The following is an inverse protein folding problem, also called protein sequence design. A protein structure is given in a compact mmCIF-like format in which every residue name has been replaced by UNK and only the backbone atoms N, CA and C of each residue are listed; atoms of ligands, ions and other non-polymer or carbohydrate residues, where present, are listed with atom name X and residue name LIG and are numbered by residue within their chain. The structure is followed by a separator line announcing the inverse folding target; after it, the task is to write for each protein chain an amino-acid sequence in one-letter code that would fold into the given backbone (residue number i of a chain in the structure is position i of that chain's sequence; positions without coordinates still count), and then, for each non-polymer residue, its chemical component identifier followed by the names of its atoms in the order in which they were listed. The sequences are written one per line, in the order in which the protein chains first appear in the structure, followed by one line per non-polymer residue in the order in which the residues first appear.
data_IF_989907825385
#
_entry.id   IF_989907825385
#
_cell.length_a   1.000
_cell.length_b   1.000
_cell.length_c   1.000
_cell.angle_alpha   90.00
_cell.angle_beta   90.00
_cell.angle_gamma   90.00
#
_symmetry.space_group_name_H-M   'P 1'
#
loop_
_entity.id
_entity.type
_entity.pdbx_description
1 polymer ?
#
# COMPACT_ATOMS: atom_id res chain seq x y z
N UNK A 1 -19.08 -1.71 -24.68
CA UNK A 1 -19.74 -1.40 -23.12
C UNK A 1 -19.02 -0.23 -22.75
N UNK A 2 -19.65 0.80 -22.51
CA UNK A 2 -19.42 1.56 -21.44
C UNK A 2 -18.88 1.15 -19.84
N UNK A 3 -17.69 1.24 -19.45
CA UNK A 3 -17.58 0.95 -17.87
C UNK A 3 -18.87 1.46 -17.38
N UNK A 4 -19.11 0.78 -15.92
CA UNK A 4 -20.29 1.59 -15.51
C UNK A 4 -19.85 2.35 -14.43
N UNK A 5 -18.39 2.82 -14.22
CA UNK A 5 -17.48 3.57 -13.48
C UNK A 5 -16.98 4.83 -14.40
N UNK A 6 -17.04 4.59 -15.63
CA UNK A 6 -16.13 5.46 -16.57
C UNK A 6 -15.77 6.95 -15.94
N UNK A 7 -16.83 7.56 -15.18
CA UNK A 7 -16.98 8.94 -15.08
C UNK A 7 -16.25 8.78 -13.35
N UNK A 8 -16.01 8.10 -12.95
CA UNK A 8 -15.97 8.40 -11.67
C UNK A 8 -14.29 7.90 -11.16
N UNK A 9 -13.07 9.17 -11.28
CA UNK A 9 -12.44 9.24 -11.41
C UNK A 9 -11.31 9.18 -10.03
N UNK A 10 -10.83 8.06 -9.63
CA UNK A 10 -10.58 7.66 -8.33
C UNK A 10 -8.59 7.97 -8.19
N UNK A 11 -8.76 9.21 -7.18
CA UNK A 11 -7.17 9.01 -6.81
C UNK A 11 -6.52 8.73 -5.83
N UNK A 12 -5.91 7.84 -5.81
CA UNK A 12 -4.96 6.75 -4.49
C UNK A 12 -3.32 7.62 -4.26
N UNK A 13 -3.79 7.90 -2.86
CA UNK A 13 -2.37 8.85 -1.73
C UNK A 13 -1.60 7.40 -1.48
N UNK A 14 -0.67 6.89 -2.24
CA UNK A 14 0.45 5.85 -1.57
C UNK A 14 0.02 4.86 -2.57
N UNK A 15 1.09 3.68 -2.80
CA UNK A 15 0.88 2.45 -3.79
C UNK A 15 1.30 1.33 -3.29
N UNK A 16 1.09 1.73 -1.53
CA UNK A 16 1.56 0.12 -0.96
C UNK A 16 0.87 -1.05 -0.75
N UNK A 17 1.07 -1.91 0.17
CA UNK A 17 0.82 -3.50 0.01
C UNK A 17 -1.20 -3.17 -0.27
N UNK A 18 -0.98 -2.05 1.01
CA UNK A 18 -2.85 -2.11 1.24
C UNK A 18 -3.20 -1.41 0.35
N UNK A 19 -2.84 -0.33 -0.14
CA UNK A 19 -3.08 0.61 -1.38
C UNK A 19 -3.21 0.03 -2.38
N UNK A 20 -2.60 -0.97 -2.86
CA UNK A 20 -2.51 -2.31 -3.53
C UNK A 20 -3.50 -3.05 -3.68
N UNK A 21 -3.78 -3.59 -3.27
CA UNK A 21 -5.49 -4.57 -2.83
C UNK A 21 -6.50 -3.29 -2.68
N UNK A 22 -6.31 -2.23 -2.60
CA UNK A 22 -7.42 -1.87 -2.87
C UNK A 22 -7.60 -0.99 -4.42
N UNK A 23 -6.29 -0.39 -5.19
CA UNK A 23 -6.44 -0.18 -6.41
C UNK A 23 -6.70 -1.11 -7.38
N UNK A 24 -6.48 -2.57 -6.79
CA UNK A 24 -6.81 -3.94 -7.43
C UNK A 24 -8.26 -3.88 -7.65
N UNK A 25 -9.10 -3.86 -6.38
CA UNK A 25 -10.51 -4.04 -6.48
C UNK A 25 -11.33 -2.88 -7.32
N UNK A 26 -10.74 -2.19 -6.84
CA UNK A 26 -11.32 -0.49 -7.84
C UNK A 26 -11.20 -0.85 -9.27
N UNK A 27 -10.13 -1.59 -10.23
CA UNK A 27 -9.19 -1.56 -11.46
C UNK A 27 -10.65 -2.24 -11.63
N UNK A 28 -10.64 -3.55 -11.21
CA UNK A 28 -11.13 -5.09 -11.10
C UNK A 28 -12.88 -4.30 -11.51
N UNK A 29 -13.42 -3.75 -10.49
CA UNK A 29 -14.61 -2.93 -10.43
C UNK A 29 -14.60 -2.39 -11.66
N UNK A 30 -13.95 -1.21 -12.57
CA UNK A 30 -14.07 -0.74 -13.58
C UNK A 30 -13.99 0.58 -13.27
N UNK A 31 -13.62 1.17 -12.32
CA UNK A 31 -13.05 2.48 -12.07
C UNK A 31 -11.64 3.11 -12.82
N UNK A 32 -12.04 4.14 -13.51
CA UNK A 32 -10.36 4.82 -13.82
C UNK A 32 -9.90 5.40 -12.94
N UNK A 33 -8.27 5.00 -12.89
CA UNK A 33 -7.64 5.09 -11.19
C UNK A 33 -6.64 5.68 -11.46
N UNK A 34 -5.57 6.19 -10.69
CA UNK A 34 -4.85 7.39 -10.54
C UNK A 34 -3.57 6.55 -9.31
N UNK A 35 -2.58 5.73 -9.19
CA UNK A 35 -1.97 6.30 -8.09
C UNK A 35 -0.76 6.97 -7.71
N UNK A 36 -1.18 7.94 -6.82
CA UNK A 36 0.46 9.01 -6.36
C UNK A 36 1.19 8.10 -5.61
N UNK A 37 2.63 8.31 -5.70
CA UNK A 37 3.56 8.18 -4.78
C UNK A 37 5.04 8.64 -4.65
N UNK A 38 5.47 8.59 -3.45
CA UNK A 38 6.58 9.09 -3.60
C UNK A 38 7.85 8.86 -4.35
N UNK A 39 9.12 9.60 -4.53
CA UNK A 39 9.92 9.47 -5.14
C UNK A 39 10.76 7.95 -4.99
N UNK A 40 11.04 7.84 -3.62
CA UNK A 40 11.29 6.48 -3.02
C UNK A 40 10.37 5.95 -1.87
N UNK A 41 9.83 5.26 -2.54
CA UNK A 41 8.60 4.43 -1.87
C UNK A 41 9.75 3.33 -0.69
N UNK A 42 9.27 3.86 0.17
CA UNK A 42 9.49 2.54 1.45
C UNK A 42 8.25 1.63 1.59
N UNK A 43 7.76 0.89 0.65
CA UNK A 43 7.07 -0.29 0.24
C UNK A 43 7.96 -1.70 0.65
N UNK A 44 7.88 -2.57 1.53
CA UNK A 44 8.48 -3.16 2.23
C UNK A 44 8.40 -4.84 0.73
N UNK A 45 6.49 -4.69 0.94
CA UNK A 45 6.04 -5.95 -0.20
C UNK A 45 6.20 -5.48 -1.74
N UNK A 46 6.77 -5.36 -2.22
CA UNK A 46 6.98 -4.50 -3.49
C UNK A 46 7.01 -5.75 -4.91
N UNK A 47 6.72 -7.16 -4.11
CA UNK A 47 5.98 -7.60 -5.34
C UNK A 47 4.48 -7.87 -5.55
N UNK A 48 4.39 -7.27 -4.59
CA UNK A 48 2.69 -6.67 -4.50
C UNK A 48 1.90 -5.27 -4.52
N UNK A 49 2.93 -4.35 -4.92
CA UNK A 49 2.93 -3.28 -4.62
C UNK A 49 2.80 -2.24 -5.92
N UNK A 50 2.07 -1.22 -6.05
CA UNK A 50 1.88 -0.69 -7.36
C UNK A 50 2.97 0.42 -7.16
N UNK A 51 3.09 0.95 -6.14
CA UNK A 51 4.46 1.09 -5.76
C UNK A 51 6.10 0.98 -6.41
N UNK A 52 6.34 -0.09 -6.69
CA UNK A 52 7.19 -0.49 -7.41
C UNK A 52 7.73 -0.14 -8.76
N UNK A 53 6.17 0.22 -9.84
CA UNK A 53 6.53 0.94 -10.51
C UNK A 53 7.19 2.43 -10.52
N UNK A 54 7.13 2.69 -9.57
CA UNK A 54 7.82 4.27 -9.27
C UNK A 54 10.06 3.55 -9.41
N UNK A 55 10.55 2.75 -8.75
CA UNK A 55 11.49 2.03 -9.49
C UNK A 55 12.21 1.68 -10.50
N UNK A 56 10.90 0.65 -11.28
CA UNK A 56 11.34 -0.54 -11.86
C UNK A 56 10.23 -0.07 -13.37
N UNK A 57 10.13 1.31 -13.20
CA UNK A 57 9.03 1.51 -14.49
C UNK A 57 7.61 0.84 -14.73
N UNK A 58 7.60 -0.40 -14.53
CA UNK A 58 5.82 -1.29 -14.09
C UNK A 58 6.11 -2.34 -13.77
N UNK A 59 5.10 -2.49 -12.59
CA UNK A 59 4.60 -3.67 -12.23
C UNK A 59 3.61 -4.48 -12.59
N UNK A 60 3.35 -6.07 -12.01
CA UNK A 60 1.70 -6.46 -12.40
C UNK A 60 1.80 -6.78 -10.80
N UNK A 61 0.33 -6.40 -10.50
CA UNK A 61 -0.11 -7.64 -9.44
C UNK A 61 -1.12 -8.05 -9.46
N UNK A 62 -1.63 -9.75 -9.54
CA UNK A 62 -2.47 -10.64 -9.73
C UNK A 62 -3.04 -9.95 -11.13
N UNK A 63 -2.73 -10.18 -12.04
CA UNK A 63 -3.30 -9.82 -13.67
C UNK A 63 -3.17 -8.44 -13.60
N UNK A 64 -3.11 -7.61 -12.60
CA UNK A 64 -3.38 -5.98 -12.97
C UNK A 64 -1.65 -5.23 -13.17
N UNK A 65 -1.53 -4.57 -14.28
CA UNK A 65 -0.28 -4.20 -14.81
C UNK A 65 -0.23 -2.37 -14.03
N UNK A 66 0.86 -2.01 -13.28
CA UNK A 66 0.91 -0.65 -12.75
C UNK A 66 2.20 -0.17 -14.18
N UNK A 67 2.14 1.07 -14.18
CA UNK A 67 3.51 1.53 -14.94
C UNK A 67 3.89 2.94 -14.48
N UNK A 68 4.87 3.06 -14.52
CA UNK A 68 5.16 4.80 -14.25
C UNK A 68 4.74 5.62 -14.99
N UNK A 69 3.96 6.76 -15.03
CA UNK A 69 3.41 8.50 -15.90
C UNK A 69 3.86 9.35 -15.29
N UNK A 70 4.28 10.27 -16.43
CA UNK A 70 3.84 11.52 -16.06
C UNK A 70 2.22 11.94 -15.54
N UNK A 71 2.35 13.01 -14.93
CA UNK A 71 0.79 13.74 -14.57
C UNK A 71 -0.01 13.85 -15.60
N UNK A 72 0.27 14.09 -17.23
CA UNK A 72 -0.34 14.03 -18.78
C UNK A 72 -0.98 12.79 -18.96
N UNK A 73 -0.06 11.97 -18.88
CA UNK A 73 0.08 10.35 -19.55
C UNK A 73 -0.84 9.54 -18.24
N UNK A 74 -1.07 9.99 -16.98
CA UNK A 74 -2.04 9.81 -16.33
C UNK A 74 -3.25 9.71 -16.34
N UNK A 75 -3.94 11.02 -16.90
CA UNK A 75 -4.83 11.37 -17.02
C UNK A 75 -5.59 10.74 -18.52
N UNK A 76 -4.94 10.05 -19.20
CA UNK A 76 -4.96 9.02 -20.73
C UNK A 76 -5.25 7.85 -19.91
N UNK A 77 -4.26 7.59 -19.19
CA UNK A 77 -4.15 6.17 -19.01
C UNK A 77 -5.36 5.56 -18.11
N UNK A 78 -5.93 6.63 -16.80
CA UNK A 78 -6.60 6.68 -15.93
C UNK A 78 -7.94 5.52 -16.33
N UNK A 79 -8.60 5.59 -17.35
CA UNK A 79 -9.55 4.68 -17.89
C UNK A 79 -8.96 3.38 -18.82
N UNK A 80 -8.09 3.17 -19.01
CA UNK A 80 -7.65 1.80 -19.80
C UNK A 80 -7.47 0.71 -18.63
N UNK A 81 -7.04 -0.49 -18.85
CA UNK A 81 -6.78 -1.35 -18.31
C UNK A 81 -5.70 -0.88 -17.30
N UNK A 82 -4.67 -0.15 -17.77
CA UNK A 82 -3.67 -0.38 -16.71
C UNK A 82 -3.60 1.20 -15.35
N UNK A 83 -2.82 0.35 -14.24
CA UNK A 83 -2.98 1.83 -13.71
C UNK A 83 -1.78 2.61 -13.71
N UNK A 84 -1.77 4.28 -13.98
CA UNK A 84 -1.02 5.03 -13.83
C UNK A 84 -0.61 5.23 -12.15
N UNK A 85 0.81 5.49 -12.15
CA UNK A 85 1.30 5.65 -11.35
C UNK A 85 2.73 6.77 -11.33
N UNK A 86 2.19 8.07 -10.37
CA UNK A 86 2.69 8.88 -10.52
C UNK A 86 3.46 9.51 -9.52
N UNK A 87 4.36 9.96 -9.79
CA UNK A 87 5.74 10.72 -8.33
C UNK A 87 4.61 11.90 -8.25
N UNK A 88 4.71 11.94 -7.07
CA UNK A 88 4.16 13.07 -6.57
C UNK A 88 3.80 13.07 -4.85
N UNK A 89 4.63 13.97 -4.12
CA UNK A 89 4.44 13.76 -3.14
C UNK A 89 3.13 14.41 -2.26
N UNK A 90 2.26 15.43 -3.16
CA UNK A 90 1.22 16.17 -2.59
C UNK A 90 0.11 15.01 -3.67
N UNK A 91 -1.34 15.61 -3.43
CA UNK A 91 -2.23 15.53 -4.67
C UNK A 91 -2.08 16.11 -5.66
N UNK A 92 -1.88 15.67 -6.87
CA UNK A 92 -1.93 16.12 -8.22
C UNK A 92 -3.46 16.98 -8.24
N UNK A 93 -3.45 18.01 -8.80
CA UNK A 93 -4.10 18.63 -9.91
C UNK A 93 -5.52 17.88 -10.95
N UNK A 94 -5.86 16.43 -10.55
CA UNK A 94 -6.63 15.58 -11.81
C UNK A 94 -7.87 15.70 -10.82
N UNK A 95 -9.22 15.84 -11.32
CA UNK A 95 -10.57 16.67 -10.63
C UNK A 95 -11.13 15.04 -10.53
N UNK A 96 -10.52 14.59 -9.43
CA UNK A 96 -10.78 13.34 -9.09
C UNK A 96 -12.36 13.57 -8.23
N UNK A 97 -12.91 12.16 -8.00
CA UNK A 97 -14.47 12.60 -7.65
C UNK A 97 -14.32 11.77 -6.20
N UNK A 98 -12.94 10.70 -6.07
CA UNK A 98 -12.62 9.88 -4.85
C UNK A 98 -10.94 9.87 -4.70
N UNK A 99 -10.86 10.61 -3.51
CA UNK A 99 -9.35 10.75 -3.08
C UNK A 99 -9.65 9.55 -1.91
N UNK A 100 -8.20 8.55 -2.15
CA UNK A 100 -8.21 7.39 -0.93
C UNK A 100 -6.73 7.94 -0.70
N UNK A 101 -6.55 8.38 0.67
CA UNK A 101 -5.66 8.07 1.49
C UNK A 101 -5.10 6.78 2.17
N UNK A 102 -4.00 6.31 1.51
CA UNK A 102 -3.22 4.51 1.66
C UNK A 102 -1.81 4.67 2.08
N UNK A 103 -1.66 6.07 2.41
CA UNK A 103 -0.23 5.67 2.70
C UNK A 103 0.21 5.15 4.32
N UNK A 104 -1.04 4.98 4.95
CA UNK A 104 -0.57 4.33 6.80
C UNK A 104 0.38 5.29 7.10
N UNK A 105 0.09 6.57 7.20
CA UNK A 105 1.28 7.14 7.93
C UNK A 105 0.85 8.02 8.96
N UNK A 106 -0.55 6.90 9.79
CA UNK A 106 -1.20 6.91 11.24
C UNK A 106 -1.14 8.61 11.57
N UNK A 107 -0.85 9.44 10.83
CA UNK A 107 -1.62 10.70 10.98
C UNK A 107 -2.25 11.46 9.87
N UNK A 108 -2.71 12.50 9.60
CA UNK A 108 -3.24 13.38 8.45
C UNK A 108 -1.32 14.02 7.86
N UNK A 109 -1.26 13.90 6.82
CA UNK A 109 -0.76 14.41 6.01
C UNK A 109 -1.20 15.38 5.05
N UNK A 110 -1.82 16.31 5.80
CA UNK A 110 -2.35 17.31 4.56
C UNK A 110 -3.56 16.63 3.67
N UNK A 111 -4.19 15.19 4.24
CA UNK A 111 -5.75 14.99 3.20
C UNK A 111 -6.81 15.45 4.19
N UNK A 112 -7.48 16.42 3.55
CA UNK A 112 -8.59 16.88 4.16
C UNK A 112 -9.73 16.35 3.96
N UNK A 113 -10.90 16.64 4.22
CA UNK A 113 -12.71 16.17 3.46
C UNK A 113 -12.83 16.87 2.44
N UNK A 114 -12.08 18.36 2.40
CA UNK A 114 -12.34 18.97 0.91
C UNK A 114 -11.57 18.64 -0.33
N UNK A 115 -10.78 17.92 -0.63
CA UNK A 115 -9.97 17.15 -1.13
C UNK A 115 -10.91 16.55 -2.58
N UNK A 116 -11.74 16.16 -2.34
CA UNK A 116 -12.90 15.46 -3.61
C UNK A 116 -14.17 15.36 -2.68
N UNK A 117 -15.46 15.00 -3.37
CA UNK A 117 -16.53 14.83 -2.90
C UNK A 117 -16.64 13.91 -2.62
N UNK A 118 -15.39 12.51 -2.38
CA UNK A 118 -15.52 11.31 -1.56
C UNK A 118 -14.12 11.29 -1.00
N UNK A 119 -13.79 11.75 0.13
CA UNK A 119 -12.51 11.43 0.51
C UNK A 119 -12.34 9.70 1.66
N UNK A 120 -11.95 8.60 1.37
CA UNK A 120 -11.63 7.68 2.62
C UNK A 120 -10.37 7.31 2.35
N UNK A 121 -9.91 7.21 4.09
CA UNK A 121 -8.73 7.02 4.63
C UNK A 121 -8.75 5.88 4.92
N UNK A 122 -7.48 5.05 5.21
CA UNK A 122 -6.97 4.04 5.73
C UNK A 122 -6.29 3.93 6.85
N UNK A 123 -7.04 3.32 8.08
CA UNK A 123 -6.51 3.00 9.33
C UNK A 123 -6.13 4.21 10.03
N UNK A 124 -5.64 3.83 11.26
CA UNK A 124 -5.34 4.96 12.42
C UNK A 124 -5.33 6.43 12.06
N UNK A 125 -5.75 7.59 12.52
CA UNK A 125 -4.64 8.69 12.30
C UNK A 125 -6.03 9.73 11.65
N UNK A 126 -6.94 8.87 10.90
CA UNK A 126 -8.09 10.30 10.52
C UNK A 126 -9.40 9.79 11.23
N UNK A 127 -10.52 10.59 11.54
CA UNK A 127 -11.70 10.88 12.19
C UNK A 127 -12.35 10.48 10.67
N UNK A 128 -13.28 10.26 10.37
CA UNK A 128 -14.59 10.50 9.53
C UNK A 128 -15.37 11.48 10.55
N UNK A 129 -16.37 11.90 9.16
CA UNK A 129 -16.72 13.56 9.49
C UNK A 129 -15.87 14.52 9.65
N UNK A 130 -14.25 14.47 9.81
CA UNK A 130 -13.84 15.68 10.53
C UNK A 130 -12.21 15.68 9.00
N UNK A 131 -11.69 14.42 8.96
CA UNK A 131 -10.39 14.81 8.10
C UNK A 131 -10.57 14.46 6.56
N UNK A 132 -12.21 13.59 6.82
CA UNK A 132 -12.28 12.29 5.38
C UNK A 132 -13.51 11.74 5.96
N UNK A 133 -14.45 11.91 4.80
CA UNK A 133 -16.22 11.06 4.63
C UNK A 133 -16.02 9.48 5.28
N UNK A 134 -15.03 8.84 5.25
CA UNK A 134 -15.16 7.98 5.76
C UNK A 134 -13.52 6.99 6.01
N UNK A 135 -13.91 6.63 7.12
CA UNK A 135 -12.07 5.52 7.40
C UNK A 135 -12.73 3.93 7.49
N UNK A 136 -11.42 3.56 6.72
CA UNK A 136 -11.74 1.85 6.49
C UNK A 136 -10.63 1.54 7.38
N UNK A 137 -11.12 0.48 8.68
CA UNK A 137 -10.65 -0.33 9.54
C UNK A 137 -9.60 -1.40 8.95
N UNK A 138 -8.35 -1.06 9.41
CA UNK A 138 -7.29 -1.72 9.12
C UNK A 138 -6.59 -2.82 9.96
N UNK A 139 -6.95 -3.00 11.76
CA UNK A 139 -6.54 -3.50 12.45
C UNK A 139 -7.44 -5.02 12.01
N UNK A 140 -6.25 -6.09 12.32
CA UNK A 140 -6.83 -7.41 12.29
C UNK A 140 -7.74 -7.80 13.20
N UNK A 141 -8.77 -8.80 12.60
CA UNK A 141 -10.00 -9.03 13.63
C UNK A 141 -11.09 -8.80 12.80
N UNK A 142 -12.39 -9.03 13.80
CA UNK A 142 -13.86 -9.14 13.33
C UNK A 142 -14.18 -7.57 12.65
N UNK A 143 -13.43 -6.24 12.82
CA UNK A 143 -13.48 -5.23 12.27
C UNK A 143 -12.63 -4.98 11.09
N UNK A 144 -11.99 -5.58 10.28
CA UNK A 144 -11.06 -5.62 9.72
C UNK A 144 -11.39 -5.45 8.15
N UNK A 145 -11.65 -4.42 7.30
CA UNK A 145 -12.37 -3.92 6.34
C UNK A 145 -13.78 -2.97 6.67
N UNK A 146 -14.13 -3.12 7.88
CA UNK A 146 -15.46 -2.04 7.96
C UNK A 146 -14.89 -0.97 7.66
N UNK A 147 -16.07 -0.06 6.55
CA UNK A 147 -16.02 1.01 6.23
C UNK A 147 -16.91 1.79 8.11
N UNK A 148 -16.11 2.98 8.43
CA UNK A 148 -16.66 3.75 9.45
C UNK A 148 -17.01 5.47 8.80
N UNK A 149 -18.52 5.82 8.66
CA UNK A 149 -18.86 6.73 8.18
C UNK A 149 -18.60 8.18 9.38
N UNK A 150 -18.43 7.06 10.62
CA UNK A 150 -18.05 8.77 11.82
C UNK A 150 -16.86 7.76 12.72
N UNK A 151 -16.02 8.90 13.40
CA UNK A 151 -15.02 8.22 14.65
C UNK A 151 -14.06 7.91 13.75
N UNK A 152 -13.11 7.09 14.12
CA UNK A 152 -12.04 7.06 13.94
C UNK A 152 -11.71 5.14 13.46
N UNK A 153 -10.60 4.41 12.84
CA UNK A 153 -10.25 3.35 13.31
C UNK A 153 -9.54 3.63 14.27
N UNK A 154 -9.53 1.87 14.74
CA UNK A 154 -8.50 1.40 15.95
C UNK A 154 -7.09 1.85 15.78
N UNK A 155 -6.74 2.68 17.17
CA UNK A 155 -5.17 2.94 17.39
C UNK A 155 -4.04 1.90 17.01
N UNK A 156 -3.06 2.29 16.34
CA UNK A 156 -2.21 1.24 16.35
C UNK A 156 -1.71 1.09 17.43
N UNK A 157 -0.80 -0.59 17.53
CA UNK A 157 -0.83 -1.23 18.52
C UNK A 157 0.69 -0.80 18.35
N UNK A 158 1.80 -0.58 17.19
CA UNK A 158 3.02 -0.85 17.29
C UNK A 158 3.23 -2.30 16.74
N UNK A 159 2.73 -3.04 17.33
CA UNK A 159 2.66 -4.67 17.21
C UNK A 159 2.15 -5.22 15.73
N UNK A 160 3.32 -6.19 15.20
CA UNK A 160 3.24 -6.48 13.81
C UNK A 160 1.97 -7.98 14.52
N UNK A 161 1.18 -8.18 13.68
CA UNK A 161 0.56 -9.52 13.43
C UNK A 161 0.92 -10.48 13.49
N UNK A 162 0.88 -11.61 14.86
CA UNK A 162 1.47 -13.29 14.27
C UNK A 162 1.38 -14.08 13.24
N UNK A 163 2.41 -14.48 12.45
CA UNK A 163 2.09 -15.39 11.85
C UNK A 163 2.68 -16.67 12.23
N UNK A 164 1.84 -17.82 12.02
CA UNK A 164 2.58 -18.98 12.69
C UNK A 164 3.91 -19.06 13.65
N UNK A 165 2.88 -18.44 14.81
CA UNK A 165 3.61 -18.26 15.81
C UNK A 165 4.93 -17.30 15.84
N UNK A 166 5.07 -16.22 15.03
CA UNK A 166 6.20 -15.88 14.72
C UNK A 166 5.23 -14.12 14.72
N UNK A 167 5.70 -13.22 15.66
CA UNK A 167 5.54 -11.68 15.50
C UNK A 167 6.04 -10.92 14.98
N UNK A 168 6.50 -9.87 15.81
CA UNK A 168 7.68 -8.83 15.86
C UNK A 168 9.02 -9.31 15.00
N UNK A 169 9.77 -10.83 15.37
CA UNK A 169 10.71 -10.66 15.25
C UNK A 169 10.42 -11.14 13.48
N UNK A 170 9.23 -11.19 12.87
CA UNK A 170 9.45 -11.71 11.65
C UNK A 170 10.02 -10.37 10.56
N UNK A 171 9.75 -8.78 11.31
CA UNK A 171 10.33 -7.89 10.27
C UNK A 171 11.51 -7.39 10.68
N UNK A 172 12.47 -6.79 9.57
CA UNK A 172 13.79 -6.34 9.58
C UNK A 172 13.78 -5.10 9.78
N UNK A 173 14.52 -4.44 11.05
CA UNK A 173 14.62 -3.18 11.11
C UNK A 173 16.01 -3.04 10.49
N UNK A 174 15.88 -1.89 10.10
CA UNK A 174 17.71 -0.86 9.75
C UNK A 174 18.26 -0.90 11.36
N UNK A 175 19.18 -1.95 10.95
CA UNK A 175 20.05 -1.48 12.23
C UNK A 175 21.33 -0.16 12.58
N UNK A 176 21.45 0.32 11.27
CA UNK A 176 21.30 1.66 11.59
C UNK A 176 21.01 2.80 10.76
N UNK A 177 21.48 3.87 10.60
CA UNK A 177 21.03 4.84 9.47
C UNK A 177 21.98 4.97 8.01
N UNK A 178 21.71 4.94 6.76
CA UNK A 178 22.32 4.86 5.55
C UNK A 178 21.37 4.47 4.64
N UNK A 179 22.13 3.78 3.46
CA UNK A 179 21.68 3.15 2.71
C UNK A 179 21.36 1.88 2.81
N UNK A 180 20.57 1.15 2.42
CA UNK A 180 20.22 -0.62 2.27
C UNK A 180 21.06 -1.27 1.37
N UNK A 181 21.86 -2.02 0.81
CA UNK A 181 22.33 -3.21 0.12
C UNK A 181 21.47 -4.81 0.22
N UNK A 182 21.13 -5.36 -0.48
CA UNK A 182 20.56 -6.34 -0.43
C UNK A 182 21.45 -7.31 -1.20
N UNK A 183 21.69 -8.65 -0.58
CA UNK A 183 22.44 -9.65 -0.84
C UNK A 183 21.51 -10.90 -1.25
N UNK A 184 20.25 -10.99 -0.98
CA UNK A 184 19.19 -11.82 -1.14
C UNK A 184 18.20 -10.68 -1.89
N UNK A 185 16.81 -11.72 -2.48
CA UNK A 185 15.86 -11.21 -2.93
C UNK A 185 14.32 -11.68 -2.18
N UNK A 186 13.46 -11.03 -3.10
CA UNK A 186 12.31 -11.35 -2.36
C UNK A 186 11.37 -13.11 -2.73
N UNK A 187 11.22 -13.70 -2.47
CA UNK A 187 10.70 -15.02 -2.42
C UNK A 187 12.07 -16.14 -2.37
N UNK A 188 13.39 -15.53 -1.83
CA UNK A 188 14.31 -16.66 -1.56
C UNK A 188 14.26 -17.08 0.42
N UNK A 189 14.58 -18.50 -0.21
CA UNK A 189 14.12 -19.17 1.22
C UNK A 189 15.67 -19.01 2.10
N UNK A 190 15.79 -18.58 2.87
CA UNK A 190 17.17 -18.46 4.24
C UNK A 190 16.76 -18.95 5.68
N UNK A 191 18.02 -19.53 6.07
CA UNK A 191 18.06 -19.75 7.19
C UNK A 191 18.50 -19.27 8.05
N UNK A 192 18.22 -19.28 9.25
CA UNK A 192 18.58 -18.22 10.65
C UNK A 192 20.03 -17.81 10.07
N UNK A 193 19.78 -16.81 10.92
CA UNK A 193 21.62 -15.94 10.63
C UNK A 193 22.08 -15.53 8.94
N UNK A 194 21.73 -16.30 8.20
CA UNK A 194 22.01 -15.82 6.55
C UNK A 194 22.20 -13.90 6.74
N UNK A 195 23.32 -14.11 5.91
CA UNK A 195 23.43 -12.25 5.62
C UNK A 195 22.34 -11.95 4.54
N UNK A 196 21.38 -11.08 4.84
CA UNK A 196 20.50 -10.94 3.82
C UNK A 196 20.82 -9.65 3.16
N UNK A 197 21.83 -8.65 3.76
CA UNK A 197 22.37 -7.83 3.06
C UNK A 197 22.90 -6.73 4.20
N UNK A 198 23.16 -5.47 3.65
CA UNK A 198 23.83 -4.47 5.06
C UNK A 198 23.02 -2.75 4.72
N UNK A 199 23.15 -2.14 5.77
CA UNK A 199 22.50 -0.68 6.29
C UNK A 199 24.13 -0.12 6.01
N UNK A 200 24.57 0.58 5.88
CA UNK A 200 26.31 1.26 5.55
C UNK A 200 27.27 -0.26 5.40
N UNK A 201 27.99 -0.51 6.49
CA UNK A 201 28.77 -1.27 6.89
C UNK A 201 28.16 -2.61 8.07
N UNK A 202 26.77 -2.53 8.56
CA UNK A 202 25.79 -3.19 9.63
C UNK A 202 25.19 -3.97 8.70
N UNK A 203 25.21 -5.49 9.04
CA UNK A 203 24.70 -6.72 8.64
C UNK A 203 23.33 -6.54 8.83
N UNK A 204 22.53 -6.98 8.29
CA UNK A 204 20.82 -7.28 7.99
C UNK A 204 20.80 -8.92 7.72
N UNK A 205 20.64 -9.85 9.19
CA UNK A 205 20.38 -11.02 9.21
C UNK A 205 18.95 -11.58 9.29
N UNK A 206 18.95 -13.27 8.88
CA UNK A 206 17.27 -13.31 9.05
C UNK A 206 17.57 -13.64 10.24
N UNK A 207 16.54 -13.75 10.79
CA UNK A 207 15.83 -14.04 12.00
C UNK A 207 15.85 -15.38 12.57
N UNK A 208 15.60 -15.94 11.51
CA UNK A 208 14.68 -17.75 11.46
C UNK A 208 14.67 -18.27 9.75
N UNK A 209 15.03 -19.65 9.89
CA UNK A 209 14.39 -20.28 8.54
C UNK A 209 13.14 -19.44 7.74
N UNK A 210 13.01 -19.07 6.87
CA UNK A 210 11.81 -18.41 6.27
C UNK A 210 12.33 -18.03 4.80
N UNK A 211 10.88 -18.01 4.07
CA UNK A 211 10.40 -16.88 3.30
C UNK A 211 10.99 -15.31 3.40
N UNK A 212 11.68 -14.88 2.34
CA UNK A 212 12.17 -13.51 2.28
C UNK A 212 10.72 -12.96 2.01
N UNK A 213 10.04 -12.42 2.40
CA UNK A 213 8.66 -12.01 1.92
C UNK A 213 8.72 -10.48 1.09
N UNK A 214 9.50 -9.53 2.15
CA UNK A 214 9.70 -8.28 1.23
C UNK A 214 10.36 -8.09 1.89
N UNK A 215 11.24 -6.74 1.14
CA UNK A 215 12.39 -5.89 0.77
C UNK A 215 12.27 -4.36 0.35
N UNK A 216 12.68 -3.31 1.17
CA UNK A 216 12.39 -2.15 1.00
C UNK A 216 13.53 -2.42 -0.65
N UNK A 217 13.54 -1.37 -1.63
CA UNK A 217 14.35 -1.03 -2.82
C UNK A 217 15.86 -0.91 -2.04
N UNK A 218 16.72 -1.64 -3.14
CA UNK A 218 17.85 -1.65 -2.93
C UNK A 218 18.50 0.09 -3.49
N UNK A 219 19.62 0.27 -2.03
CA UNK A 219 19.75 2.09 -2.28
C UNK A 219 18.77 2.64 -1.42
N UNK A 220 17.93 2.10 -1.04
CA UNK A 220 16.89 3.40 -0.23
C UNK A 220 17.47 3.52 0.93
N UNK A 221 17.39 5.23 1.32
CA UNK A 221 18.22 5.60 2.52
C UNK A 221 16.91 5.06 3.74
N UNK A 222 17.33 4.69 4.47
CA UNK A 222 16.89 4.46 6.33
C UNK A 222 17.44 4.92 7.25
N UNK A 223 16.97 5.06 8.14
CA UNK A 223 16.71 5.25 9.65
C UNK A 223 17.17 4.39 10.59
N UNK A 224 17.97 3.96 11.49
CA UNK A 224 18.07 3.31 12.64
C UNK A 224 16.76 2.59 13.10
N UNK A 225 16.10 1.41 12.92
CA UNK A 225 14.59 0.99 13.63
C UNK A 225 13.70 1.31 12.43
N UNK A 226 13.81 1.61 11.38
CA UNK A 226 12.93 1.32 9.92
C UNK A 226 12.56 0.35 9.38
N UNK A 227 11.10 0.08 9.53
CA UNK A 227 11.02 -1.42 8.89
C UNK A 227 11.73 -1.54 7.70
N UNK A 228 12.08 -2.29 7.11
CA UNK A 228 13.03 -2.74 5.64
C UNK A 228 12.71 -3.77 5.47
N UNK A 229 12.40 -4.80 6.15
CA UNK A 229 12.52 -6.32 5.36
C UNK A 229 11.49 -7.16 6.38
N UNK A 230 10.77 -8.20 5.72
CA UNK A 230 9.83 -8.88 6.59
C UNK A 230 10.29 -10.62 5.79
N UNK A 231 10.02 -11.69 7.22
CA UNK A 231 10.65 -13.03 6.54
C UNK A 231 9.60 -13.67 7.06
N UNK A 232 8.76 -14.60 6.23
CA UNK A 232 7.70 -15.41 6.58
C UNK A 232 8.28 -16.60 7.10
N UNK A 233 7.86 -17.34 8.00
CA UNK A 233 8.35 -18.11 8.50
C UNK A 233 7.08 -19.48 8.12
N UNK A 234 6.16 -19.36 6.79
CA UNK A 234 5.81 -20.30 6.20
C UNK A 234 6.49 -20.50 4.57
N UNK A 235 7.50 -21.31 4.46
CA UNK A 235 8.07 -21.22 3.26
C UNK A 235 7.65 -21.59 1.87
N UNK A 236 5.94 -22.44 2.04
CA UNK A 236 5.35 -22.44 0.88
C UNK A 236 4.23 -21.23 0.70
N UNK A 237 4.50 -19.96 1.07
CA UNK A 237 3.97 -18.96 1.38
C UNK A 237 4.02 -18.53 -0.07
N UNK A 238 2.47 -18.17 -0.88
CA UNK A 238 2.78 -17.37 -2.21
C UNK A 238 3.14 -15.89 -1.92
N UNK A 239 4.37 -15.74 -1.98
CA UNK A 239 4.52 -13.95 -1.82
C UNK A 239 4.45 -12.77 -2.79
N UNK A 240 3.74 -13.36 -4.31
CA UNK A 240 3.30 -12.75 -5.11
C UNK A 240 1.84 -12.38 -4.54
N UNK A 241 1.24 -13.26 -3.97
CA UNK A 241 -0.51 -12.58 -3.91
C UNK A 241 -0.59 -11.54 -3.19
N UNK A 242 -1.47 -10.57 -3.23
CA UNK A 242 -1.92 -10.24 -1.92
C UNK A 242 -2.99 -10.18 -1.23
N UNK A 243 -2.42 -9.84 0.16
CA UNK A 243 -3.04 -10.79 1.47
C UNK A 243 -4.22 -10.21 1.91
N UNK A 244 -4.76 -11.17 2.64
CA UNK A 244 -5.81 -11.06 3.03
C UNK A 244 -6.28 -9.56 3.65
N UNK A 245 -5.67 -9.12 4.13
CA UNK A 245 -6.00 -7.75 4.97
C UNK A 245 -5.67 -7.13 3.62
N UNK A 246 -4.78 -7.03 2.51
CA UNK A 246 -5.07 -6.11 1.76
C UNK A 246 -5.95 -6.13 0.44
N UNK A 247 -6.57 -7.62 0.58
CA UNK A 247 -7.88 -7.71 0.17
C UNK A 247 -9.52 -7.03 0.69
N UNK A 248 -8.90 -7.15 2.02
CA UNK A 248 -10.47 -7.10 3.31
C UNK A 248 -10.39 -5.49 3.12
N UNK A 249 -9.36 -4.61 3.16
CA UNK A 249 -9.19 -3.38 3.42
C UNK A 249 -9.74 -3.04 1.71
N UNK A 250 -9.24 -3.10 0.84
CA UNK A 250 -9.74 -2.34 -0.69
C UNK A 250 -10.87 -3.35 -0.76
N UNK A 251 -11.74 -4.29 -0.17
CA UNK A 251 -13.34 -3.92 -0.08
C UNK A 251 -13.89 -3.40 0.75
N UNK A 252 -13.47 -2.76 1.67
CA UNK A 252 -14.22 -1.54 2.73
C UNK A 252 -13.75 -0.40 1.37
N UNK A 253 -12.83 -0.38 0.70
CA UNK A 253 -12.73 1.14 0.36
C UNK A 253 -13.81 0.74 -0.60
N UNK A 254 -13.67 -0.32 -1.69
CA UNK A 254 -15.07 -0.54 -2.88
C UNK A 254 -16.06 -0.43 -2.13
N UNK A 255 -16.93 -0.87 -0.82
CA UNK A 255 -17.91 -0.72 -0.10
C UNK A 255 -18.39 0.91 0.10
N UNK A 256 -16.86 1.42 0.43
CA UNK A 256 -17.43 3.26 0.06
C UNK A 256 -17.57 4.01 -0.62
N UNK A 257 -17.05 3.63 -1.60
CA UNK A 257 -17.53 4.11 -3.36
C UNK A 257 -18.46 4.17 -3.39
N UNK A 258 -19.10 2.75 -3.32
CA UNK A 258 -20.61 2.22 -3.82
C UNK A 258 -21.76 2.78 -3.10
N UNK A 259 -21.70 2.80 -1.55
CA UNK A 259 -22.16 3.33 -0.73
C UNK A 259 -21.95 4.98 -1.31
N UNK A 260 -21.37 5.38 -1.50
CA UNK A 260 -21.47 7.23 -2.12
C UNK A 260 -21.92 7.38 -3.31
N UNK A 261 -22.12 6.28 -4.29
CA UNK A 261 -22.62 6.61 -5.27
C UNK A 261 -23.80 6.16 -5.47
N UNK A 262 -24.53 5.23 -4.51
CA UNK A 262 -25.77 4.85 -4.20
C UNK A 262 -25.93 5.59 -3.77
N UNK A 263 -25.91 7.01 -2.72
CA UNK A 263 -26.62 7.73 -2.18
C UNK A 263 -26.73 9.07 -2.50
N UNK A 264 -26.34 9.16 -3.95
CA UNK A 264 -26.18 9.90 -4.91
C UNK A 264 -27.18 10.17 -6.05
N UNK A 265 -27.65 8.52 -6.18
CA UNK A 265 -28.37 8.03 -7.55
C UNK A 265 -29.94 8.57 -7.31
#
# INVERSE_FOLDING_TARGET
MTAAFADVLVVLRGGGDLASGAAWRLKRAGFPLVVCELERPLTVRRSVAFSTAVHEGSVVVEGVRGIRATLAEAAVLAGTETIPVVVSPDLPPLPADVVVDARMAKRALGTTIEDAPLVVALGPGFTAGVDCHAVVETMRGPRLGRVLWSGSAAANTGTPGTIAGRGAERVLRAPASGEVHWLTRIGEIVVAGTVLGTVERTEVRAPFDGLVRGLVADGTPVHTGLKIGDVDPRADTDWRQLSDKALAVGGGVLEAVLTWLHDRS
#
